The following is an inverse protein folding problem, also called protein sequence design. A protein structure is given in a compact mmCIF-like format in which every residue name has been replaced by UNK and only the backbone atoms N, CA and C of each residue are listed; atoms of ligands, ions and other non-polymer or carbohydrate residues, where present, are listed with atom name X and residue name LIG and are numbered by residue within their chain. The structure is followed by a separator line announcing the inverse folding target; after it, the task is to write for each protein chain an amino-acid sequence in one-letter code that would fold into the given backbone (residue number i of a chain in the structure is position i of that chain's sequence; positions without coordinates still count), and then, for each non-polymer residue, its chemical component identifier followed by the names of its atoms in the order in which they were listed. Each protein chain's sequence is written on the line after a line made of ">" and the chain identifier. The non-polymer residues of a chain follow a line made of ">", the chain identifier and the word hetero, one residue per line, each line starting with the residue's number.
data_IF_435686880673
#
_entry.id   IF_435686880673
#
_cell.length_a   1.000
_cell.length_b   1.000
_cell.length_c   1.000
_cell.angle_alpha   90.00
_cell.angle_beta   90.00
_cell.angle_gamma   90.00
#
_symmetry.space_group_name_H-M   'P 1'
#
loop_
_entity.id
_entity.type
_entity.pdbx_description
1 polymer ?
#
# COMPACT_ATOMS: atom_id res chain seq x y z
N UNK A 1 -56.31 -26.87 -3.37
CA UNK A 1 -56.75 -26.48 -1.82
C UNK A 1 -55.90 -25.13 -2.09
N UNK A 2 -56.33 -23.88 -1.80
CA UNK A 2 -56.52 -22.97 -1.49
C UNK A 2 -56.02 -22.55 -0.07
N UNK A 3 -54.48 -22.41 0.20
CA UNK A 3 -54.01 -22.46 1.32
C UNK A 3 -54.19 -20.56 1.81
N UNK A 4 -54.78 -20.29 2.90
CA UNK A 4 -54.59 -19.10 3.03
C UNK A 4 -54.18 -18.71 4.38
N UNK A 5 -53.74 -17.23 4.29
CA UNK A 5 -52.81 -17.18 5.47
C UNK A 5 -53.26 -15.27 6.02
N UNK A 6 -53.41 -14.99 7.59
CA UNK A 6 -53.77 -13.80 7.75
C UNK A 6 -52.34 -13.07 7.83
N UNK A 7 -51.96 -11.67 6.94
CA UNK A 7 -50.75 -10.83 6.50
C UNK A 7 -51.25 -9.64 7.69
N UNK A 8 -50.33 -8.60 8.25
CA UNK A 8 -50.38 -7.66 8.69
C UNK A 8 -49.41 -6.78 9.03
N UNK A 9 -48.62 -6.60 7.27
CA UNK A 9 -47.63 -5.62 7.30
C UNK A 9 -47.77 -4.99 5.93
N UNK A 10 -46.87 -3.61 5.79
CA UNK A 10 -47.12 -3.23 4.83
C UNK A 10 -46.47 -3.38 3.42
N UNK A 11 -46.68 -3.84 2.38
CA UNK A 11 -46.45 -4.16 1.13
C UNK A 11 -45.80 -2.98 0.01
N UNK A 12 -44.97 -2.72 -0.54
CA UNK A 12 -44.23 -1.66 -1.43
C UNK A 12 -44.58 -2.86 -2.47
N UNK A 13 -45.71 -1.74 -3.57
CA UNK A 13 -45.64 -1.70 -4.81
C UNK A 13 -44.54 -2.08 -5.93
N UNK A 14 -44.00 -3.03 -6.20
CA UNK A 14 -43.36 -2.66 -7.65
C UNK A 14 -43.51 -3.32 -8.88
N UNK A 15 -42.83 -2.54 -9.80
CA UNK A 15 -43.32 -3.20 -11.18
C UNK A 15 -42.21 -3.82 -11.64
N UNK A 16 -42.07 -5.30 -12.25
CA UNK A 16 -41.38 -5.67 -12.74
C UNK A 16 -40.63 -4.96 -14.02
N UNK A 17 -39.36 -4.53 -14.22
CA UNK A 17 -39.17 -4.05 -15.30
C UNK A 17 -38.98 -4.79 -16.58
N UNK A 18 -39.34 -5.97 -16.89
CA UNK A 18 -39.52 -7.01 -17.93
C UNK A 18 -40.63 -7.01 -18.71
N UNK A 19 -41.84 -7.88 -17.17
CA UNK A 19 -42.93 -8.10 -17.52
C UNK A 19 -44.05 -7.52 -16.99
N UNK A 20 -43.63 -5.74 -16.41
CA UNK A 20 -44.87 -5.12 -15.91
C UNK A 20 -45.72 -5.87 -14.96
N UNK A 21 -45.70 -6.77 -14.63
CA UNK A 21 -46.77 -6.83 -13.76
C UNK A 21 -46.15 -6.49 -12.00
N UNK A 22 -47.63 -5.83 -11.76
CA UNK A 22 -47.65 -5.65 -10.68
C UNK A 22 -47.11 -6.22 -8.82
N UNK A 23 -46.21 -6.42 -8.24
CA UNK A 23 -46.26 -7.11 -7.09
C UNK A 23 -45.52 -6.52 -5.90
N UNK A 24 -46.19 -6.98 -4.83
CA UNK A 24 -45.97 -6.07 -3.60
C UNK A 24 -44.28 -7.35 -3.01
N UNK A 25 -43.89 -6.94 -2.29
CA UNK A 25 -42.64 -7.22 -1.40
C UNK A 25 -43.03 -6.06 0.07
N UNK A 26 -42.54 -7.09 1.11
CA UNK A 26 -42.30 -6.75 2.50
C UNK A 26 -41.57 -5.19 2.48
N UNK A 27 -42.05 -3.92 3.50
CA UNK A 27 -41.24 -2.76 3.61
C UNK A 27 -39.33 -3.45 3.67
N UNK A 28 -39.48 -4.51 4.74
CA UNK A 28 -38.37 -5.10 5.07
C UNK A 28 -37.25 -5.36 3.85
N UNK A 29 -37.93 -5.92 2.76
CA UNK A 29 -37.30 -6.45 1.67
C UNK A 29 -37.18 -5.62 0.40
N UNK A 30 -37.99 -4.19 0.57
CA UNK A 30 -37.12 -3.11 -0.01
C UNK A 30 -36.00 -2.94 0.17
N UNK A 31 -36.31 -2.15 2.01
CA UNK A 31 -35.55 -1.19 2.54
C UNK A 31 -34.23 -2.12 2.25
N UNK A 32 -33.73 -3.75 2.52
CA UNK A 32 -32.56 -4.35 2.38
C UNK A 32 -32.24 -3.94 1.02
N UNK A 33 -32.93 -4.49 -0.25
CA UNK A 33 -32.38 -4.47 -1.63
C UNK A 33 -32.21 -3.08 -2.02
N UNK A 34 -32.75 -2.07 -1.65
CA UNK A 34 -32.53 -1.03 -1.79
C UNK A 34 -30.80 -0.24 -1.12
N UNK A 35 -30.70 -1.20 -0.31
CA UNK A 35 -29.31 -0.45 1.09
C UNK A 35 -28.07 -0.97 0.24
N UNK A 36 -28.70 -2.19 -0.24
CA UNK A 36 -27.23 -3.22 -1.39
C UNK A 36 -28.54 -3.92 -2.43
N UNK A 37 -26.95 -4.14 -3.83
CA UNK A 37 -27.00 -4.08 -4.65
C UNK A 37 -26.83 -6.02 -4.62
N UNK A 38 -26.32 -6.92 -3.48
CA UNK A 38 -26.55 -7.84 -3.68
C UNK A 38 -27.91 -8.76 -3.17
N UNK A 39 -28.77 -8.08 -2.89
CA UNK A 39 -30.26 -8.52 -2.41
C UNK A 39 -31.32 -8.67 -3.54
N UNK A 40 -31.14 -9.58 -4.39
CA UNK A 40 -32.19 -9.68 -5.16
C UNK A 40 -33.43 -10.00 -4.82
N UNK A 41 -34.89 -9.78 -5.93
CA UNK A 41 -35.97 -10.34 -5.46
C UNK A 41 -36.34 -10.53 -7.08
N UNK A 42 -37.53 -10.97 -6.83
CA UNK A 42 -38.29 -11.80 -7.74
C UNK A 42 -39.32 -11.13 -7.93
N UNK A 43 -40.50 -11.07 -9.57
CA UNK A 43 -41.37 -10.99 -9.48
C UNK A 43 -42.23 -12.66 -9.90
N UNK A 44 -43.46 -12.43 -9.60
CA UNK A 44 -44.41 -13.83 -9.76
C UNK A 44 -44.17 -14.29 -11.13
N UNK A 45 -43.77 -14.14 -12.22
CA UNK A 45 -43.35 -14.33 -13.50
C UNK A 45 -42.10 -15.11 -13.25
N UNK A 46 -41.07 -15.13 -12.26
CA UNK A 46 -39.53 -15.74 -12.03
C UNK A 46 -38.70 -14.98 -12.35
N UNK A 47 -38.75 -13.26 -12.96
CA UNK A 47 -37.22 -12.76 -13.34
C UNK A 47 -37.08 -12.02 -11.98
N UNK A 48 -35.77 -11.81 -11.70
CA UNK A 48 -35.01 -11.85 -10.75
C UNK A 48 -34.50 -9.88 -11.62
N UNK A 49 -34.51 -8.90 -10.37
CA UNK A 49 -34.12 -8.03 -9.99
C UNK A 49 -33.53 -7.74 -8.70
N UNK A 50 -32.98 -6.33 -8.94
CA UNK A 50 -31.89 -5.81 -8.05
C UNK A 50 -31.76 -4.08 -8.63
N UNK A 51 -31.85 -3.42 -7.04
CA UNK A 51 -31.87 -1.89 -7.14
C UNK A 51 -30.34 -1.66 -7.56
N UNK A 52 -29.94 -1.19 -8.50
CA UNK A 52 -28.68 -0.70 -9.48
C UNK A 52 -28.50 0.28 -8.89
N UNK A 53 -27.08 0.51 -8.58
CA UNK A 53 -26.90 2.18 -7.70
C UNK A 53 -26.76 3.10 -9.03
N UNK A 54 -27.16 4.44 -8.70
CA UNK A 54 -27.17 5.32 -10.28
C UNK A 54 -25.36 5.19 -10.76
N UNK A 55 -25.65 5.99 -11.87
CA UNK A 55 -24.29 6.43 -12.68
C UNK A 55 -23.36 7.25 -11.62
N UNK A 56 -23.56 7.92 -10.65
CA UNK A 56 -23.12 9.23 -10.20
C UNK A 56 -22.50 8.30 -9.10
N UNK A 57 -23.71 7.86 -8.25
CA UNK A 57 -22.57 6.63 -7.07
C UNK A 57 -22.04 6.01 -7.46
N UNK A 58 -21.82 5.32 -8.59
CA UNK A 58 -20.99 4.22 -8.66
C UNK A 58 -19.34 5.21 -9.61
N UNK A 59 -19.61 6.27 -9.93
CA UNK A 59 -18.73 7.17 -10.19
C UNK A 59 -17.93 7.91 -8.93
N UNK A 60 -18.54 8.35 -7.67
CA UNK A 60 -18.13 8.53 -6.72
C UNK A 60 -17.14 7.67 -5.72
N UNK A 61 -17.74 6.15 -5.98
CA UNK A 61 -17.29 5.12 -5.51
C UNK A 61 -15.86 4.79 -5.75
N UNK A 62 -15.70 4.80 -7.42
CA UNK A 62 -14.75 4.84 -7.84
C UNK A 62 -14.01 5.73 -7.57
N UNK A 63 -14.09 7.20 -7.79
CA UNK A 63 -13.48 8.18 -7.73
C UNK A 63 -12.71 8.21 -5.78
N UNK A 64 -13.47 7.60 -5.54
CA UNK A 64 -12.86 7.84 -3.86
C UNK A 64 -11.90 6.60 -3.26
N UNK A 65 -12.07 5.29 -3.97
CA UNK A 65 -11.19 4.11 -4.06
C UNK A 65 -9.58 4.64 -4.89
N UNK A 66 -9.67 5.42 -6.06
CA UNK A 66 -8.41 6.24 -6.86
C UNK A 66 -7.96 7.10 -5.80
N UNK A 67 -8.63 7.81 -5.53
CA UNK A 67 -7.91 9.03 -4.62
C UNK A 67 -7.24 8.30 -2.97
N UNK A 68 -8.14 7.38 -2.58
CA UNK A 68 -7.21 6.25 -1.70
C UNK A 68 -5.99 4.89 -2.21
N UNK A 69 -6.40 4.92 -3.50
CA UNK A 69 -4.82 3.68 -3.88
C UNK A 69 -3.76 5.26 -4.22
N UNK A 70 -4.18 6.18 -4.56
CA UNK A 70 -3.10 7.02 -5.25
C UNK A 70 -2.44 8.13 -3.52
N UNK A 71 -3.35 8.20 -2.28
CA UNK A 71 -2.62 8.37 -1.38
C UNK A 71 -1.38 7.07 -0.95
N UNK A 72 -2.42 6.40 -1.10
CA UNK A 72 -1.12 5.03 -0.47
C UNK A 72 0.10 4.81 -1.19
N UNK A 73 0.42 5.01 -2.59
CA UNK A 73 1.26 5.39 -4.02
C UNK A 73 2.44 6.39 -3.64
N UNK A 74 1.40 7.52 -3.12
CA UNK A 74 2.79 8.86 -3.01
C UNK A 74 3.04 8.32 -1.55
N UNK A 75 2.50 8.19 -0.85
CA UNK A 75 3.12 7.82 0.87
C UNK A 75 3.97 6.67 0.64
N UNK A 76 3.95 5.47 -0.10
CA UNK A 76 4.79 4.38 -0.23
C UNK A 76 6.35 4.93 -1.28
N UNK A 77 5.51 5.59 -1.81
CA UNK A 77 6.88 6.27 -2.71
C UNK A 77 7.50 7.32 -1.72
N UNK A 78 6.87 8.12 -1.17
CA UNK A 78 7.84 9.03 -0.03
C UNK A 78 8.62 8.27 0.91
N UNK A 79 7.85 6.96 1.53
CA UNK A 79 9.04 6.06 2.28
C UNK A 79 10.02 5.30 1.77
N UNK A 80 9.60 4.68 0.22
CA UNK A 80 10.73 4.24 0.23
C UNK A 80 12.14 5.40 -0.50
N UNK A 81 12.13 6.98 -0.64
CA UNK A 81 12.75 7.89 -0.96
C UNK A 81 13.17 7.52 0.30
N UNK A 82 12.86 8.02 1.47
CA UNK A 82 13.52 8.54 2.55
C UNK A 82 14.43 7.34 2.88
N UNK A 83 14.08 6.07 2.70
CA UNK A 83 15.02 5.03 3.03
C UNK A 83 16.20 4.66 2.62
N UNK A 84 15.82 4.92 1.69
CA UNK A 84 17.03 5.24 0.17
C UNK A 84 17.93 6.12 0.70
N UNK A 85 17.21 7.14 0.99
CA UNK A 85 18.34 8.15 1.27
C UNK A 85 19.32 8.43 2.22
N UNK A 86 18.11 7.82 3.49
CA UNK A 86 19.14 6.78 4.69
C UNK A 86 20.21 5.94 4.74
N UNK A 87 19.84 4.97 3.78
CA UNK A 87 20.92 4.11 3.47
C UNK A 87 22.09 4.24 2.92
N UNK A 88 21.87 5.05 2.31
CA UNK A 88 23.09 6.08 1.01
C UNK A 88 23.61 6.90 2.11
N UNK A 89 23.04 7.38 2.84
CA UNK A 89 24.03 8.33 3.85
C UNK A 89 24.73 7.72 5.23
N UNK A 90 23.99 6.71 5.71
CA UNK A 90 24.74 5.49 6.29
C UNK A 90 26.12 4.94 5.70
N UNK A 91 25.98 4.49 4.41
CA UNK A 91 27.22 4.34 3.37
C UNK A 91 27.96 5.17 3.09
N UNK A 92 27.85 6.19 2.50
CA UNK A 92 29.12 7.11 2.32
C UNK A 92 29.56 7.37 3.59
N UNK A 93 28.90 7.57 5.09
CA UNK A 93 29.21 7.60 6.49
C UNK A 93 30.18 6.53 6.46
N UNK A 94 30.10 5.30 6.54
CA UNK A 94 30.80 3.79 6.67
C UNK A 94 32.09 4.49 5.35
N UNK A 95 32.01 4.06 4.65
CA UNK A 95 32.73 4.87 3.46
C UNK A 95 33.81 5.22 3.99
N UNK A 96 33.68 6.28 4.35
CA UNK A 96 34.50 7.69 5.31
C UNK A 96 35.09 7.36 5.77
N UNK A 97 34.49 6.79 7.38
CA UNK A 97 35.18 6.48 8.42
C UNK A 97 36.42 4.96 8.07
N UNK A 98 35.80 4.71 7.01
CA UNK A 98 36.88 2.95 6.71
C UNK A 98 38.14 3.70 6.09
N UNK A 99 38.30 4.37 4.77
CA UNK A 99 38.73 5.59 4.32
C UNK A 99 40.14 6.45 5.20
N UNK A 100 39.27 6.87 6.48
CA UNK A 100 39.88 7.33 7.27
C UNK A 100 40.75 6.90 7.94
N UNK A 101 40.35 5.59 8.40
CA UNK A 101 40.94 4.31 9.37
C UNK A 101 42.05 3.94 8.74
N UNK A 102 42.03 2.88 7.39
CA UNK A 102 42.79 3.18 6.33
C UNK A 102 44.02 3.84 6.61
N UNK A 103 44.03 4.82 6.00
CA UNK A 103 44.45 6.56 5.87
C UNK A 103 45.53 6.59 7.09
N UNK A 104 45.38 6.55 8.02
CA UNK A 104 45.36 6.28 9.66
C UNK A 104 46.45 5.59 9.84
N UNK A 105 46.00 4.04 9.82
CA UNK A 105 47.08 3.04 9.65
C UNK A 105 48.06 2.64 8.84
N UNK A 106 47.75 3.06 7.27
CA UNK A 106 48.97 3.15 6.08
C UNK A 106 49.71 4.33 6.77
N UNK A 107 49.76 5.59 7.55
CA UNK A 107 50.82 6.24 7.84
C UNK A 107 51.08 6.40 9.71
N UNK A 108 50.71 4.90 10.01
CA UNK A 108 51.39 4.34 11.41
C UNK A 108 50.68 5.04 12.33
N UNK A 109 49.55 6.00 12.41
CA UNK A 109 48.84 6.71 13.17
C UNK A 109 47.57 5.67 13.94
N UNK A 110 47.67 6.20 15.60
CA UNK A 110 46.44 5.23 16.16
C UNK A 110 45.01 6.22 15.44
N UNK A 111 43.95 4.84 15.45
CA UNK A 111 43.12 5.46 15.06
C UNK A 111 41.98 6.30 16.31
N UNK A 112 42.87 5.64 17.48
CA UNK A 112 42.29 5.80 18.94
C UNK A 112 42.88 6.92 19.79
N UNK A 113 44.13 7.81 19.55
CA UNK A 113 44.62 8.56 20.32
C UNK A 113 45.67 9.49 19.69
N UNK A 114 45.43 9.44 18.63
CA UNK A 114 46.37 10.09 17.23
C UNK A 114 47.81 9.72 17.20
N UNK A 115 48.14 9.17 17.80
CA UNK A 115 50.03 8.52 18.40
C UNK A 115 50.63 7.86 17.24
N UNK A 116 51.72 8.57 17.03
CA UNK A 116 52.26 7.99 15.76
C UNK A 116 53.22 6.40 16.60
N UNK A 117 52.98 5.46 15.87
CA UNK A 117 54.51 4.32 15.94
C UNK A 117 55.37 4.35 14.76
N UNK A 118 56.31 4.78 15.07
CA UNK A 118 57.17 5.00 13.86
C UNK A 118 57.47 3.54 13.56
N UNK A 119 57.68 2.75 13.88
CA UNK A 119 58.33 1.43 13.35
C UNK A 119 56.93 1.07 12.54
N UNK A 120 55.48 1.13 12.83
CA UNK A 120 54.64 0.64 12.02
C UNK A 120 54.04 1.58 10.87
N UNK A 121 54.89 2.82 10.64
CA UNK A 121 54.78 3.88 9.30
C UNK A 121 56.09 3.62 9.06
N UNK A 122 57.01 3.14 9.40
CA UNK A 122 58.30 2.17 8.43
C UNK A 122 57.63 1.35 8.13
N UNK A 123 57.48 0.52 8.84
CA UNK A 123 56.64 -1.33 7.53
C UNK A 123 55.65 -0.92 6.78
N UNK A 124 54.86 0.08 7.15
CA UNK A 124 53.52 0.11 6.16
C UNK A 124 54.43 1.18 4.96
N UNK A 125 54.70 1.68 4.98
CA UNK A 125 55.64 2.86 3.71
C UNK A 125 56.79 1.21 2.72
N UNK A 126 57.61 0.37 3.60
CA UNK A 126 58.04 -0.43 3.10
C UNK A 126 57.18 -1.38 2.60
N UNK A 127 56.80 -2.08 3.24
CA UNK A 127 56.09 -3.64 2.65
C UNK A 127 54.97 -3.47 2.30
N UNK A 128 53.86 -2.27 2.28
CA UNK A 128 52.92 -1.86 1.91
C UNK A 128 52.67 -0.54 1.14
N UNK A 129 53.03 -0.51 0.12
CA UNK A 129 53.01 0.54 -0.34
C UNK A 129 51.76 1.49 -1.07
N UNK A 130 50.81 0.03 -1.44
CA UNK A 130 49.78 0.45 -1.73
C UNK A 130 48.58 -0.01 -1.03
N UNK A 131 48.50 0.17 0.28
CA UNK A 131 47.44 -0.13 1.64
C UNK A 131 46.45 1.05 1.61
N UNK A 132 47.33 2.22 1.10
CA UNK A 132 46.04 3.23 0.97
C UNK A 132 45.83 3.71 0.02
N UNK A 133 45.87 3.09 -1.51
CA UNK A 133 44.96 3.41 -2.51
C UNK A 133 44.01 2.52 -2.39
N UNK A 134 42.76 2.83 -2.24
CA UNK A 134 41.56 2.52 -2.66
C UNK A 134 41.46 1.57 -4.29
N UNK A 135 41.93 0.57 -4.10
CA UNK A 135 41.39 -0.71 -5.39
C UNK A 135 40.10 -0.79 -4.72
N UNK A 136 38.93 -0.56 -3.91
CA UNK A 136 37.69 -1.26 -4.56
C UNK A 136 36.88 -1.12 -5.84
N UNK A 137 37.96 -2.11 -6.50
CA UNK A 137 36.87 -2.15 -8.00
C UNK A 137 34.96 -2.58 -7.53
N UNK A 138 33.97 -2.16 -8.53
CA UNK A 138 32.88 -2.37 -8.20
C UNK A 138 32.35 -4.11 -8.30
#
# INVERSE_FOLDING_TARGET
>A
MPTTQTFTETLVVLHCWKCRCAFGITRDHYDRAQASSDVNFYCPNGHSAVFKQTREQELETQLAREKRLRGYTESSLTHTRDQLQATERSLRGHKAAKTRIKNRIAAGVCPCCNRTFQNLARHMAGQHPHFSSTEETP
#
